data_IF_662995642645
#
_entry.id   IF_662995642645
#
_cell.length_a   1.000
_cell.length_b   1.000
_cell.length_c   1.000
_cell.angle_alpha   90.00
_cell.angle_beta   90.00
_cell.angle_gamma   90.00
#
_symmetry.space_group_name_H-M   'P 1'
#
loop_
_entity.id
_entity.type
_entity.pdbx_description
1 polymer ?
#
# COMPACT_ATOMS: atom_id res chain seq x y z
N UNK A 1 19.80 -26.74 -34.60
CA UNK A 1 18.43 -26.25 -34.76
C UNK A 1 18.04 -25.01 -34.07
N UNK A 2 18.24 -24.01 -34.02
CA UNK A 2 18.03 -23.46 -33.42
C UNK A 2 16.35 -22.74 -32.98
N UNK A 3 16.01 -22.89 -32.02
CA UNK A 3 14.54 -22.31 -31.50
C UNK A 3 14.43 -21.01 -30.67
N UNK A 4 14.65 -20.09 -31.10
CA UNK A 4 14.32 -18.68 -30.76
C UNK A 4 12.63 -18.80 -30.64
N UNK A 5 12.17 -18.65 -29.24
CA UNK A 5 11.26 -17.57 -29.11
C UNK A 5 11.19 -17.05 -28.02
N UNK A 6 10.92 -15.57 -28.46
CA UNK A 6 10.38 -14.38 -27.40
C UNK A 6 10.24 -14.67 -25.72
N UNK A 7 10.37 -13.20 -25.41
CA UNK A 7 10.22 -12.84 -23.93
C UNK A 7 8.76 -12.60 -23.54
N UNK A 8 8.36 -12.91 -22.21
CA UNK A 8 7.36 -12.30 -21.54
C UNK A 8 7.77 -11.60 -20.09
N UNK A 9 7.37 -10.18 -20.60
CA UNK A 9 7.56 -9.13 -19.48
C UNK A 9 6.74 -9.55 -18.54
N UNK A 10 6.80 -9.75 -17.53
CA UNK A 10 5.64 -10.19 -16.37
C UNK A 10 4.86 -8.59 -16.08
N UNK A 11 3.32 -8.27 -16.13
CA UNK A 11 2.97 -7.85 -15.95
C UNK A 11 3.30 -6.87 -14.54
N UNK A 12 3.36 -5.20 -14.77
CA UNK A 12 3.42 -4.71 -13.12
C UNK A 12 1.96 -4.69 -12.78
N UNK A 13 2.35 -4.96 -11.57
CA UNK A 13 1.39 -5.41 -10.48
C UNK A 13 1.91 -5.78 -9.30
N UNK A 14 2.94 -5.20 -8.16
CA UNK A 14 3.11 -5.67 -6.87
C UNK A 14 2.32 -5.35 -6.17
N UNK A 15 0.83 -6.12 -6.03
CA UNK A 15 0.33 -6.07 -4.85
C UNK A 15 1.25 -5.87 -3.37
N UNK A 16 1.55 -5.10 -2.58
CA UNK A 16 2.69 -5.37 -1.32
C UNK A 16 1.68 -5.64 -0.04
N UNK A 17 1.56 -6.45 0.04
CA UNK A 17 0.84 -7.08 1.14
C UNK A 17 1.83 -7.04 2.00
N UNK A 18 1.18 -6.13 2.95
CA UNK A 18 2.11 -5.60 4.45
C UNK A 18 1.79 -6.13 5.06
N UNK A 19 2.33 -6.78 5.84
CA UNK A 19 2.23 -8.15 6.98
C UNK A 19 2.75 -6.78 8.64
N UNK A 20 1.95 -5.95 9.14
CA UNK A 20 1.94 -5.12 9.98
C UNK A 20 1.87 -6.48 11.30
N UNK A 21 2.78 -6.64 11.82
CA UNK A 21 2.95 -7.26 12.96
C UNK A 21 3.14 -6.36 14.11
N UNK A 22 1.65 -6.08 14.78
CA UNK A 22 1.87 -5.04 16.00
C UNK A 22 1.41 -5.38 17.69
N UNK A 23 2.47 -5.42 18.74
CA UNK A 23 2.26 -5.72 19.55
C UNK A 23 1.14 -4.87 20.45
N UNK A 24 0.62 -4.76 21.68
CA UNK A 24 -0.80 -4.45 21.74
C UNK A 24 -1.30 -3.39 21.98
N UNK A 25 -2.41 -2.26 21.47
CA UNK A 25 -2.78 -1.69 21.82
C UNK A 25 -2.42 -0.37 22.69
N UNK A 26 -2.99 0.96 22.10
CA UNK A 26 -4.10 1.86 22.44
C UNK A 26 -4.52 3.00 20.81
N UNK A 27 -5.39 3.22 21.17
CA UNK A 27 -6.19 4.51 20.15
C UNK A 27 -5.08 5.76 20.09
N UNK A 28 -4.67 5.60 18.52
CA UNK A 28 -4.34 7.12 17.67
C UNK A 28 -4.62 7.01 16.58
N UNK A 29 -5.20 8.08 15.57
CA UNK A 29 -5.33 8.47 14.31
C UNK A 29 -3.26 7.92 13.76
N UNK A 30 -3.25 6.82 13.00
CA UNK A 30 -2.00 6.73 12.50
C UNK A 30 -1.90 7.00 11.15
N UNK A 31 -0.54 7.78 11.39
CA UNK A 31 0.08 8.27 10.05
C UNK A 31 0.88 7.01 9.28
N UNK A 32 0.40 6.08 9.05
CA UNK A 32 1.46 5.35 8.14
C UNK A 32 2.70 6.03 7.27
N UNK A 33 3.62 5.47 7.85
CA UNK A 33 5.38 5.99 6.84
C UNK A 33 5.43 4.52 5.89
N UNK A 34 5.72 5.17 4.84
CA UNK A 34 5.94 3.50 3.95
C UNK A 34 7.16 4.28 3.49
N UNK A 35 8.22 3.48 3.62
CA UNK A 35 9.73 3.20 2.77
C UNK A 35 9.75 2.55 1.76
N UNK A 36 10.37 3.52 0.12
CA UNK A 36 10.64 2.73 -0.39
C UNK A 36 12.01 2.49 -0.42
N UNK A 37 12.87 1.51 -0.45
CA UNK A 37 14.47 1.29 -0.90
C UNK A 37 14.42 1.35 -2.64
N UNK A 38 14.54 2.18 -2.92
CA UNK A 38 15.24 2.25 -4.67
C UNK A 38 16.54 1.13 -4.98
N UNK A 39 16.16 0.64 -5.47
CA UNK A 39 18.12 0.02 -5.44
C UNK A 39 18.92 0.67 -6.39
N UNK A 40 19.32 1.45 -5.69
CA UNK A 40 20.76 2.21 -6.19
C UNK A 40 22.04 1.60 -7.17
N UNK A 41 21.53 1.26 -7.97
CA UNK A 41 22.17 1.16 -9.00
C UNK A 41 23.69 1.06 -8.77
N UNK A 42 24.86 0.02 -9.38
CA UNK A 42 26.15 0.04 -8.99
C UNK A 42 27.47 1.01 -9.61
N UNK A 43 28.36 0.97 -8.83
CA UNK A 43 29.60 1.65 -9.26
C UNK A 43 30.66 0.85 -8.94
N UNK A 44 31.78 -0.23 -9.40
CA UNK A 44 32.65 -1.05 -9.41
C UNK A 44 34.04 0.36 -8.34
N UNK A 45 34.74 -0.32 -7.77
CA UNK A 45 36.08 0.29 -6.93
C UNK A 45 36.15 1.58 -5.94
N UNK A 46 36.33 1.30 -5.13
CA UNK A 46 36.94 1.36 -4.10
C UNK A 46 38.15 0.78 -3.16
N UNK A 47 39.82 1.30 -2.41
CA UNK A 47 40.28 0.43 -2.29
C UNK A 47 40.25 0.25 -0.57
N UNK A 48 40.80 -0.77 0.13
CA UNK A 48 40.45 -0.87 1.12
C UNK A 48 41.24 0.15 2.50
N UNK A 49 40.39 0.68 3.30
CA UNK A 49 40.98 1.40 3.84
C UNK A 49 40.22 2.00 5.20
N UNK A 50 39.78 1.14 6.05
CA UNK A 50 39.08 0.99 7.51
C UNK A 50 38.91 2.87 8.01
N UNK A 51 37.48 3.36 7.53
CA UNK A 51 36.62 4.25 8.63
C UNK A 51 35.48 4.12 8.01
N UNK A 52 34.80 3.80 8.85
CA UNK A 52 33.16 3.46 8.91
C UNK A 52 32.46 5.09 8.30
N UNK A 53 33.04 4.62 6.93
CA UNK A 53 31.77 5.49 6.48
C UNK A 53 30.15 5.48 6.17
N UNK A 54 29.47 6.24 7.07
CA UNK A 54 28.05 5.84 7.59
C UNK A 54 27.92 6.17 5.56
N UNK A 55 27.16 5.43 4.74
CA UNK A 55 26.68 6.05 3.28
C UNK A 55 25.31 6.51 3.31
N UNK A 56 25.04 8.05 3.19
CA UNK A 56 24.40 8.37 2.72
C UNK A 56 23.71 7.71 1.86
N UNK A 57 22.52 7.17 1.79
CA UNK A 57 21.20 6.62 1.02
C UNK A 57 20.45 7.62 1.25
N UNK A 58 20.41 7.67 -0.47
CA UNK A 58 18.83 8.62 -0.64
C UNK A 58 17.88 7.65 -0.48
N UNK A 59 16.96 8.02 0.64
CA UNK A 59 15.56 6.98 0.19
C UNK A 59 14.41 8.13 0.02
N UNK A 60 13.08 7.44 -0.42
CA UNK A 60 12.41 7.93 -0.75
C UNK A 60 11.14 7.87 0.44
N UNK A 61 10.75 8.34 0.61
CA UNK A 61 9.80 8.38 1.71
C UNK A 61 8.07 8.92 1.12
N UNK A 62 7.43 7.87 1.22
CA UNK A 62 5.67 8.36 0.82
C UNK A 62 5.25 8.32 2.22
N UNK A 63 4.26 9.38 2.10
CA UNK A 63 3.33 9.90 3.33
C UNK A 63 1.95 9.85 2.75
N UNK A 64 1.12 9.42 3.51
CA UNK A 64 -0.46 9.21 3.34
C UNK A 64 -1.59 8.83 4.62
N UNK A 65 -2.81 8.31 4.74
CA UNK A 65 -3.45 8.72 6.03
C UNK A 65 -3.91 6.69 5.91
N UNK A 66 -4.43 6.31 7.07
CA UNK A 66 -5.23 5.55 7.31
C UNK A 66 -6.39 5.87 7.11
N UNK A 67 -7.34 5.51 5.30
CA UNK A 67 -8.48 5.74 4.91
C UNK A 67 -8.65 7.45 4.89
N UNK A 68 -9.58 7.56 3.71
CA UNK A 68 -9.83 9.01 3.32
C UNK A 68 -11.08 9.20 3.34
N UNK A 69 -12.13 8.01 4.04
CA UNK A 69 -13.35 8.63 3.42
C UNK A 69 -14.17 9.13 4.86
N UNK A 70 -13.86 10.37 5.48
CA UNK A 70 -14.30 10.56 6.84
C UNK A 70 -15.14 12.31 6.24
N UNK A 71 -16.34 12.50 6.85
CA UNK A 71 -17.47 13.26 6.73
C UNK A 71 -17.12 14.50 7.50
N UNK A 72 -15.90 14.21 8.54
CA UNK A 72 -15.54 15.26 9.92
C UNK A 72 -14.17 15.89 9.00
N UNK A 73 -13.62 15.23 7.84
CA UNK A 73 -12.48 16.06 6.46
C UNK A 73 -13.67 17.48 6.37
N UNK A 74 -14.66 17.23 6.14
CA UNK A 74 -15.28 18.36 4.93
C UNK A 74 -15.16 19.83 6.16
N UNK A 75 -14.74 20.70 5.42
CA UNK A 75 -14.71 21.66 6.14
C UNK A 75 -12.77 21.64 6.28
N UNK A 76 -12.20 21.21 7.13
CA UNK A 76 -11.04 21.30 7.23
C UNK A 76 -10.33 20.67 6.45
N UNK A 77 -10.38 20.16 5.43
CA UNK A 77 -9.07 19.22 4.57
C UNK A 77 -10.23 19.86 3.11
N UNK A 78 -11.32 18.73 2.79
CA UNK A 78 -11.91 18.63 1.87
C UNK A 78 -12.89 20.41 1.66
N UNK A 79 -13.27 20.59 0.45
CA UNK A 79 -13.99 21.63 0.38
C UNK A 79 -15.63 21.45 0.61
N UNK A 80 -16.43 22.60 1.59
CA UNK A 80 -17.60 22.59 2.01
C UNK A 80 -18.43 21.70 1.14
N UNK A 81 -19.69 20.97 1.02
CA UNK A 81 -19.85 20.00 0.71
C UNK A 81 -19.80 18.77 -0.55
N UNK A 82 -18.26 18.58 -0.57
CA UNK A 82 -17.59 17.30 -0.84
C UNK A 82 -18.18 16.23 -0.19
N UNK A 83 -18.67 15.51 -1.91
CA UNK A 83 -20.28 14.31 -1.37
C UNK A 83 -18.81 13.17 -0.82
N UNK A 84 -18.72 11.98 -0.69
CA UNK A 84 -18.03 10.90 -0.50
C UNK A 84 -17.51 9.89 -1.71
N UNK A 85 -18.53 10.07 -2.48
CA UNK A 85 -17.65 10.44 -3.58
C UNK A 85 -16.70 10.67 -4.70
N UNK A 86 -16.37 11.72 -3.92
CA UNK A 86 -15.61 12.79 -4.61
C UNK A 86 -14.09 13.05 -3.58
N UNK A 87 -14.41 12.11 -2.61
CA UNK A 87 -13.28 12.41 -1.68
C UNK A 87 -11.94 11.90 -2.19
N UNK A 88 -12.08 10.45 -2.44
CA UNK A 88 -10.32 9.79 -2.92
C UNK A 88 -10.12 10.68 -3.92
N UNK A 89 -10.66 11.47 -5.10
CA UNK A 89 -9.85 12.08 -6.23
C UNK A 89 -9.53 13.19 -5.51
N UNK A 90 -10.21 14.07 -4.12
CA UNK A 90 -9.35 15.57 -4.03
C UNK A 90 -8.49 14.98 -3.17
N UNK A 91 -8.68 13.87 -2.37
CA UNK A 91 -7.43 13.18 -1.06
C UNK A 91 -6.15 12.80 -1.86
N UNK A 92 -6.18 12.46 -3.51
CA UNK A 92 -5.05 12.08 -4.11
C UNK A 92 -4.65 13.22 -5.17
N UNK A 93 -4.82 14.48 -5.12
CA UNK A 93 -4.33 15.58 -4.78
C UNK A 93 -3.11 16.18 -4.34
N UNK A 94 -3.36 15.70 -2.53
CA UNK A 94 -2.00 15.90 -1.70
C UNK A 94 -1.77 15.24 -1.33
N UNK A 95 -2.05 13.88 -1.48
CA UNK A 95 -1.06 12.67 -0.30
C UNK A 95 -1.15 11.72 -1.53
N UNK A 96 -0.02 11.10 -1.97
CA UNK A 96 0.85 9.84 -3.24
C UNK A 96 0.11 8.76 -2.17
N UNK A 97 0.09 8.62 -1.19
CA UNK A 97 -0.59 6.73 -0.84
C UNK A 97 -1.84 6.96 -0.12
N UNK A 98 -2.38 6.11 -0.11
CA UNK A 98 -3.46 5.86 1.52
C UNK A 98 -3.44 4.52 1.86
N UNK A 99 -4.07 3.91 3.15
CA UNK A 99 -4.53 2.70 3.37
C UNK A 99 -5.55 2.77 3.23
N UNK A 100 -6.26 1.58 2.85
CA UNK A 100 -7.37 0.58 3.16
C UNK A 100 -8.25 -0.17 3.84
N UNK A 101 -8.04 0.51 4.95
CA UNK A 101 -8.83 -0.56 5.88
C UNK A 101 -10.33 -0.83 6.25
N UNK A 102 -10.66 -0.65 5.51
CA UNK A 102 -12.54 -1.10 5.13
C UNK A 102 -11.96 -2.64 4.90
N UNK A 103 -11.06 -2.83 4.31
CA UNK A 103 -11.22 -4.48 3.85
C UNK A 103 -10.71 -5.24 5.53
N UNK A 104 -10.87 -4.75 6.33
CA UNK A 104 -10.61 -5.77 7.88
C UNK A 104 -11.94 -6.08 7.72
N UNK A 105 -12.77 -5.36 7.55
CA UNK A 105 -14.12 -5.78 7.77
C UNK A 105 -14.75 -6.85 6.94
N UNK A 106 -14.59 -6.50 5.30
CA UNK A 106 -15.36 -7.11 4.22
C UNK A 106 -14.68 -7.91 3.23
N UNK A 107 -14.26 -8.72 2.53
CA UNK A 107 -13.75 -8.93 1.41
C UNK A 107 -14.27 -7.94 -0.16
N UNK A 108 -13.48 -6.74 -0.43
CA UNK A 108 -14.25 -6.17 -1.35
C UNK A 108 -14.44 -6.57 -2.49
N UNK A 109 -15.11 -6.03 -3.44
CA UNK A 109 -15.26 -6.72 -5.36
C UNK A 109 -14.16 -6.18 -5.84
N UNK A 110 -13.45 -6.67 -6.71
CA UNK A 110 -12.57 -6.22 -7.46
C UNK A 110 -12.92 -4.96 -8.41
N UNK A 111 -13.85 -4.47 -8.88
CA UNK A 111 -14.45 -3.40 -9.35
C UNK A 111 -14.47 -2.32 -8.10
N UNK A 112 -14.35 -2.55 -7.14
CA UNK A 112 -14.23 -1.54 -6.10
C UNK A 112 -12.52 -0.65 -6.22
N UNK A 113 -11.39 -1.92 -6.52
CA UNK A 113 -10.17 -1.10 -6.48
C UNK A 113 -10.27 -1.05 -8.10
N UNK A 114 -10.57 -1.48 -8.99
CA UNK A 114 -10.55 -0.56 -10.42
C UNK A 114 -11.12 0.65 -10.74
N UNK A 115 -11.83 1.04 -9.72
CA UNK A 115 -13.02 2.15 -9.69
C UNK A 115 -11.94 3.30 -9.17
N UNK A 116 -11.25 2.86 -8.02
CA UNK A 116 -10.18 3.63 -7.25
C UNK A 116 -9.14 3.86 -8.30
N UNK A 117 -8.41 2.93 -8.93
CA UNK A 117 -7.51 3.16 -9.50
C UNK A 117 -7.81 4.31 -10.89
N UNK A 118 -8.89 4.19 -11.46
CA UNK A 118 -9.31 4.98 -12.31
C UNK A 118 -9.40 6.36 -11.99
N UNK A 119 -9.38 6.57 -10.99
CA UNK A 119 -10.10 8.14 -9.98
C UNK A 119 -8.49 8.36 -9.39
N UNK A 120 -7.45 7.67 -9.33
CA UNK A 120 -6.25 8.03 -8.81
C UNK A 120 -4.86 8.67 -9.91
N UNK A 121 -4.26 9.11 -9.81
CA UNK A 121 -3.03 9.09 -10.43
C UNK A 121 -2.03 7.88 -10.63
N UNK A 122 -1.70 7.73 -12.12
CA UNK A 122 -0.93 6.33 -12.35
C UNK A 122 -0.38 5.72 -10.91
N UNK A 123 0.55 6.89 -10.27
CA UNK A 123 1.46 6.18 -9.63
C UNK A 123 0.83 6.89 -7.77
N UNK A 124 -0.47 6.79 -7.97
CA UNK A 124 -0.81 6.61 -6.35
C UNK A 124 -0.82 5.46 -6.02
N UNK A 125 -0.19 5.03 -4.61
CA UNK A 125 -0.12 3.54 -3.86
C UNK A 125 -1.34 3.35 -2.89
N UNK A 126 -1.79 2.21 -2.83
CA UNK A 126 -2.83 1.71 -2.08
C UNK A 126 -1.71 0.84 -1.41
N UNK A 127 -2.18 0.58 0.44
CA UNK A 127 -1.92 0.33 0.69
C UNK A 127 -3.43 -0.87 1.09
N UNK A 128 -3.14 -2.05 1.33
CA UNK A 128 -4.66 -2.62 1.72
C UNK A 128 -4.82 -3.62 2.98
N UNK A 129 -4.68 -3.22 4.12
CA UNK A 129 -5.03 -3.79 5.12
C UNK A 129 -5.70 -5.66 5.05
N UNK A 130 -5.35 -6.81 5.43
CA UNK A 130 -5.33 -7.98 5.44
C UNK A 130 -7.08 -8.10 6.03
N UNK A 131 -7.99 -9.02 5.67
CA UNK A 131 -9.05 -8.92 6.76
C UNK A 131 -9.17 -9.24 7.79
N UNK A 132 -9.51 -9.00 9.12
CA UNK A 132 -10.32 -9.54 9.66
C UNK A 132 -10.27 -10.99 10.36
N UNK A 133 -10.65 -11.64 9.13
CA UNK A 133 -10.78 -12.78 9.30
C UNK A 133 -9.60 -13.61 8.65
N UNK A 134 -8.72 -13.41 8.59
CA UNK A 134 -7.13 -13.78 7.93
C UNK A 134 -6.35 -13.51 9.80
N UNK A 135 -6.43 -12.08 10.06
CA UNK A 135 -5.47 -11.50 11.24
C UNK A 135 -5.96 -11.78 12.31
N UNK A 136 -7.20 -12.26 12.89
CA UNK A 136 -7.90 -12.23 14.38
C UNK A 136 -8.73 -13.75 14.32
N UNK A 137 -8.17 -14.56 13.49
CA UNK A 137 -8.16 -15.87 13.98
C UNK A 137 -7.89 -16.54 15.22
N UNK A 138 -8.35 -16.79 16.10
CA UNK A 138 -7.88 -17.80 17.05
C UNK A 138 -6.56 -18.74 16.38
N UNK A 139 -5.67 -18.90 17.53
CA UNK A 139 -4.08 -19.25 16.91
C UNK A 139 -4.16 -20.75 16.40
N UNK A 140 -5.38 -21.64 17.27
CA UNK A 140 -5.70 -22.89 16.89
C UNK A 140 -6.70 -23.17 15.28
N UNK A 141 -6.99 -21.83 15.05
CA UNK A 141 -7.78 -22.01 13.68
C UNK A 141 -6.76 -21.79 12.53
N UNK A 142 -7.29 -23.14 11.60
CA UNK A 142 -6.37 -22.67 10.31
C UNK A 142 -7.76 -21.31 9.69
N UNK A 143 -5.99 -20.63 8.89
CA UNK A 143 -6.31 -19.69 8.39
C UNK A 143 -7.51 -20.22 7.14
N UNK A 144 -8.67 -19.99 6.91
CA UNK A 144 -9.31 -19.86 5.59
C UNK A 144 -9.12 -20.03 4.29
N UNK A 145 -8.40 -20.90 3.08
CA UNK A 145 -7.54 -20.40 2.17
C UNK A 145 -8.30 -20.08 1.18
N UNK A 146 -9.54 -20.32 1.33
CA UNK A 146 -10.90 -19.82 0.39
C UNK A 146 -11.12 -17.88 0.72
N UNK A 147 -10.89 -17.56 1.60
CA UNK A 147 -10.61 -16.72 1.81
C UNK A 147 -9.74 -15.27 1.59
N UNK A 148 -8.22 -15.95 1.84
CA UNK A 148 -7.07 -15.36 1.21
C UNK A 148 -7.12 -15.40 -0.31
N UNK A 149 -7.78 -16.34 -1.28
CA UNK A 149 -7.68 -16.56 -2.05
C UNK A 149 -8.23 -15.67 -3.28
N UNK A 150 -9.86 -15.19 -2.61
CA UNK A 150 -11.10 -14.19 -2.63
C UNK A 150 -10.03 -12.59 -2.39
N UNK A 151 -9.93 -12.52 -1.58
CA UNK A 151 -9.42 -11.47 -1.15
C UNK A 151 -7.50 -11.02 -2.13
N UNK A 152 -6.77 -11.90 -2.80
CA UNK A 152 -5.86 -11.99 -3.65
C UNK A 152 -6.50 -12.07 -4.63
N UNK A 153 -8.07 -11.97 -5.29
CA UNK A 153 -8.29 -11.80 -6.47
C UNK A 153 -8.74 -10.95 -6.48
N UNK A 154 -8.86 -9.55 -5.80
CA UNK A 154 -9.52 -8.59 -5.89
C UNK A 154 -8.46 -7.54 -6.32
#
# INVERSE_FOLDING_TARGET
>A
MRHSRRGGALPAGRLLLHLSVRPAQRSHVGAGVTVDLADAGAGRDAPRGDRSHHRIVAVSIVVGTCGFSYRDWVGPFYPLGTKSADMLEYYARSFAAVEIDSTYYAIPKPELFARMAARTPERFIFTVKAPGSVTHVPADADPQPSEIAAFAAC
#
